data_IF_393420839779
#
_entry.id   IF_393420839779
#
_cell.length_a   1.000
_cell.length_b   1.000
_cell.length_c   1.000
_cell.angle_alpha   90.00
_cell.angle_beta   90.00
_cell.angle_gamma   90.00
#
_symmetry.space_group_name_H-M   'P 1'
#
loop_
_entity.id
_entity.type
_entity.pdbx_description
1 polymer ?
#
# COMPACT_ATOMS: atom_id res chain seq x y z
N UNK A 1 -10.45 24.12 13.83
CA UNK A 1 -10.33 22.40 12.81
C UNK A 1 -9.17 22.28 12.74
N UNK A 2 -8.69 20.87 12.57
CA UNK A 2 -7.32 20.53 12.16
C UNK A 2 -6.67 21.48 10.95
N UNK A 3 -7.93 21.12 9.94
CA UNK A 3 -7.18 21.76 8.22
C UNK A 3 -7.27 22.88 8.26
N UNK A 4 -7.50 23.93 9.47
CA UNK A 4 -6.85 25.47 9.55
C UNK A 4 -5.45 25.02 9.56
N UNK A 5 -4.59 24.17 10.17
CA UNK A 5 -3.45 23.94 10.39
C UNK A 5 -2.32 23.64 9.30
N UNK A 6 -2.78 23.16 8.58
CA UNK A 6 -2.33 22.32 7.31
C UNK A 6 -1.81 23.31 6.29
N UNK A 7 -0.39 23.02 5.92
CA UNK A 7 -0.22 23.74 5.07
C UNK A 7 0.18 23.26 3.73
N UNK A 8 -1.33 23.53 3.01
CA UNK A 8 -1.69 22.74 1.74
C UNK A 8 -0.59 22.98 -0.06
N UNK A 9 0.45 23.96 0.27
CA UNK A 9 1.91 24.07 -0.75
C UNK A 9 2.75 23.22 -0.36
N UNK A 10 2.92 22.73 1.03
CA UNK A 10 3.92 21.41 1.56
C UNK A 10 3.45 19.79 1.61
N UNK A 11 1.66 20.00 0.83
CA UNK A 11 0.55 18.41 0.84
C UNK A 11 1.88 17.37 0.28
N UNK A 12 2.28 16.49 1.01
CA UNK A 12 3.01 15.18 0.10
C UNK A 12 2.35 14.57 -1.65
N UNK A 13 2.95 14.72 -2.55
CA UNK A 13 2.25 14.32 -3.66
C UNK A 13 1.64 12.79 -3.41
N UNK A 14 2.84 12.06 -2.89
CA UNK A 14 2.42 10.58 -2.69
C UNK A 14 2.27 10.29 -0.84
N UNK A 15 1.62 9.72 -0.47
CA UNK A 15 1.96 9.17 1.02
C UNK A 15 2.16 7.65 0.98
N UNK A 16 2.84 7.04 1.17
CA UNK A 16 2.72 5.17 1.47
C UNK A 16 3.20 4.80 3.16
N UNK A 17 2.01 3.89 3.45
CA UNK A 17 1.31 3.80 4.54
C UNK A 17 1.84 2.35 5.17
N UNK A 18 2.52 1.73 5.87
CA UNK A 18 2.66 0.24 6.15
C UNK A 18 1.82 -0.23 7.83
N UNK A 19 0.57 -0.88 7.19
CA UNK A 19 -0.45 -0.77 8.51
C UNK A 19 0.34 -2.25 9.06
N UNK A 20 1.35 -2.22 9.77
CA UNK A 20 0.94 -3.25 10.89
C UNK A 20 0.67 -3.10 12.40
N UNK A 21 0.84 -3.39 12.81
CA UNK A 21 0.87 -3.27 14.47
C UNK A 21 -1.01 -4.07 14.82
N UNK A 22 -2.11 -4.18 14.10
CA UNK A 22 -3.07 -4.53 13.84
C UNK A 22 -3.40 -6.20 15.28
N UNK A 23 -3.00 -7.29 14.53
CA UNK A 23 -2.88 -8.13 15.04
C UNK A 23 -2.06 -7.72 16.66
N UNK A 24 -0.85 -7.15 17.05
CA UNK A 24 -0.57 -7.22 18.44
C UNK A 24 -1.95 -6.00 19.58
N UNK A 25 -2.18 -5.29 18.73
CA UNK A 25 -3.61 -4.26 19.31
C UNK A 25 -4.53 -5.43 19.74
N UNK A 26 -5.09 -6.26 19.14
CA UNK A 26 -6.21 -6.71 19.25
C UNK A 26 -6.10 -7.66 20.50
N UNK A 27 -4.74 -8.17 20.43
CA UNK A 27 -3.86 -9.06 21.18
C UNK A 27 -3.78 -8.77 22.99
N UNK A 28 -3.44 -7.26 22.60
CA UNK A 28 -3.26 -6.66 23.83
C UNK A 28 -5.15 -6.29 24.99
N UNK A 29 -5.83 -6.44 23.83
CA UNK A 29 -7.40 -5.95 23.99
C UNK A 29 -7.99 -7.06 24.46
N UNK A 30 -7.31 -8.41 24.49
CA UNK A 30 -7.61 -9.97 24.48
C UNK A 30 -8.61 -10.16 23.37
N UNK A 31 -8.41 -9.49 21.96
CA UNK A 31 -9.05 -10.29 20.91
C UNK A 31 -8.15 -11.26 20.29
N UNK A 32 -8.94 -11.71 18.81
CA UNK A 32 -8.19 -12.36 18.30
C UNK A 32 -7.85 -11.10 17.60
N UNK A 33 -6.39 -12.01 16.24
CA UNK A 33 -5.90 -10.98 15.47
C UNK A 33 -7.05 -10.39 14.51
N UNK A 34 -7.75 -11.28 14.06
CA UNK A 34 -8.90 -10.85 12.69
C UNK A 34 -9.31 -9.57 13.51
N UNK A 35 -10.06 -9.45 14.27
CA UNK A 35 -10.85 -8.07 14.95
C UNK A 35 -9.79 -7.42 14.98
N UNK A 36 -8.64 -6.96 14.97
CA UNK A 36 -7.82 -5.83 14.83
C UNK A 36 -7.77 -5.87 13.50
N UNK A 37 -7.46 -6.64 12.32
CA UNK A 37 -8.04 -6.39 10.82
C UNK A 37 -8.79 -5.69 10.53
N UNK A 38 -10.54 -6.32 10.79
CA UNK A 38 -11.72 -5.86 10.61
C UNK A 38 -11.62 -4.02 11.10
N UNK A 39 -10.98 -3.89 12.51
CA UNK A 39 -10.49 -2.52 12.77
C UNK A 39 -10.16 -1.52 11.60
N UNK A 40 -8.54 -2.10 11.58
CA UNK A 40 -8.08 -1.36 10.17
C UNK A 40 -8.64 -0.98 8.79
N UNK A 41 -9.76 -1.59 8.30
CA UNK A 41 -10.67 -1.23 7.74
C UNK A 41 -11.00 -0.04 7.92
N UNK A 42 -11.75 -0.01 9.00
CA UNK A 42 -11.95 2.05 9.44
C UNK A 42 -11.21 2.62 8.96
N UNK A 43 -10.25 2.87 9.62
CA UNK A 43 -8.39 3.52 9.47
C UNK A 43 -7.68 3.56 8.14
N UNK A 44 -8.21 2.64 7.30
CA UNK A 44 -8.04 2.63 5.62
C UNK A 44 -9.26 3.39 5.24
N UNK A 45 -10.15 3.85 5.64
CA UNK A 45 -11.55 4.47 4.65
C UNK A 45 -11.16 5.75 5.25
N UNK A 46 -11.21 5.90 6.63
CA UNK A 46 -10.94 7.37 7.07
C UNK A 46 -9.48 7.77 6.53
N UNK A 47 -8.37 7.39 6.43
CA UNK A 47 -7.34 7.86 5.86
C UNK A 47 -7.33 8.09 4.02
N UNK A 48 -7.98 7.10 3.15
CA UNK A 48 -7.92 7.18 2.25
C UNK A 48 -8.92 8.67 1.53
N UNK A 49 -10.26 8.91 2.18
CA UNK A 49 -10.76 10.09 2.42
C UNK A 49 -10.56 10.90 2.82
N UNK A 50 -9.71 11.32 3.95
CA UNK A 50 -8.35 12.10 4.61
C UNK A 50 -7.74 12.61 3.46
N UNK A 51 -7.46 11.94 2.89
CA UNK A 51 -5.91 12.00 1.45
C UNK A 51 -6.69 12.74 0.45
N UNK A 52 -7.62 12.14 -0.32
CA UNK A 52 -8.14 13.09 -1.42
C UNK A 52 -9.29 14.02 -0.94
N UNK A 53 -9.54 14.25 -0.06
CA UNK A 53 -9.73 15.63 0.77
C UNK A 53 -9.18 16.57 0.37
N UNK A 54 -7.96 16.18 0.99
CA UNK A 54 -6.18 17.26 1.11
C UNK A 54 -5.95 17.37 -0.37
N UNK A 55 -5.97 17.03 -1.32
CA UNK A 55 -5.52 16.76 -2.77
C UNK A 55 -4.68 15.80 -2.38
N UNK A 56 -4.05 14.88 -1.56
CA UNK A 56 -3.01 14.18 -2.03
C UNK A 56 -3.23 13.04 -3.31
N UNK A 57 -2.45 12.65 -4.11
CA UNK A 57 -2.50 12.22 -5.49
C UNK A 57 -2.73 10.71 -5.26
N UNK A 58 -1.45 10.28 -4.62
CA UNK A 58 -1.30 8.61 -5.01
C UNK A 58 -1.16 8.49 -3.16
N UNK A 59 -2.11 7.40 -2.85
CA UNK A 59 -1.85 7.12 -1.32
C UNK A 59 -1.81 5.50 -1.88
N UNK A 60 -0.29 4.92 -0.88
CA UNK A 60 -0.23 3.44 -0.95
C UNK A 60 0.00 2.48 0.41
N UNK A 61 -1.09 2.00 0.33
CA UNK A 61 -1.18 0.78 1.06
C UNK A 61 -0.46 -0.57 1.33
N UNK A 62 0.47 -0.50 2.36
CA UNK A 62 0.62 -1.99 2.30
C UNK A 62 0.13 -3.29 3.05
N UNK A 63 -0.54 -3.89 2.23
CA UNK A 63 -1.63 -4.77 3.35
C UNK A 63 -1.11 -6.02 3.09
N UNK A 64 -0.42 -6.96 2.36
CA UNK A 64 -0.35 -7.95 2.68
C UNK A 64 1.28 -8.11 2.10
N UNK A 65 2.57 -8.87 2.99
CA UNK A 65 3.33 -8.84 2.25
C UNK A 65 3.52 -10.13 1.56
N UNK A 66 4.78 -10.78 1.05
CA UNK A 66 5.67 -11.68 0.71
C UNK A 66 5.66 -13.09 1.61
N UNK A 67 6.09 -12.11 2.69
CA UNK A 67 6.24 -12.71 4.03
C UNK A 67 4.87 -13.60 5.01
N UNK A 68 4.07 -12.77 4.49
CA UNK A 68 2.71 -12.86 5.00
C UNK A 68 2.42 -14.88 4.99
N UNK A 69 2.64 -14.71 4.02
CA UNK A 69 2.50 -15.82 3.41
C UNK A 69 3.01 -17.16 4.37
N UNK A 70 3.74 -16.97 5.35
CA UNK A 70 4.08 -17.71 5.89
C UNK A 70 3.29 -18.30 7.33
N UNK A 71 2.28 -17.10 7.82
CA UNK A 71 1.41 -17.29 8.49
C UNK A 71 0.77 -18.79 8.27
N UNK A 72 -0.14 -19.17 9.60
CA UNK A 72 -0.71 -20.08 9.74
C UNK A 72 -2.59 -20.32 8.62
N UNK A 73 -2.41 -21.24 7.89
CA UNK A 73 -3.49 -21.08 6.79
C UNK A 73 -4.88 -20.24 6.96
N UNK A 74 -5.12 -20.68 8.33
CA UNK A 74 -6.74 -20.00 8.74
C UNK A 74 -6.44 -18.71 8.70
N UNK A 75 -5.22 -18.18 9.24
CA UNK A 75 -5.15 -16.75 9.16
C UNK A 75 -5.28 -16.32 8.10
N UNK A 76 -4.50 -16.77 6.76
CA UNK A 76 -4.28 -16.08 5.80
C UNK A 76 -5.91 -16.38 4.85
N UNK A 77 -6.44 -17.53 5.43
CA UNK A 77 -7.63 -17.61 4.77
C UNK A 77 -8.80 -16.65 4.86
N UNK A 78 -8.61 -16.29 6.34
CA UNK A 78 -9.92 -15.11 7.56
C UNK A 78 -8.97 -13.80 6.65
N UNK A 79 -8.10 -13.26 6.45
CA UNK A 79 -7.31 -11.92 5.91
C UNK A 79 -7.76 -12.02 4.28
N UNK A 80 -8.02 -12.97 3.27
CA UNK A 80 -7.97 -13.28 2.00
C UNK A 80 -9.64 -12.49 1.93
N UNK A 81 -10.91 -13.95 3.07
CA UNK A 81 -11.92 -13.33 2.71
C UNK A 81 -12.24 -11.87 3.05
N UNK A 82 -11.00 -11.30 4.72
CA UNK A 82 -11.85 -10.01 4.99
C UNK A 82 -11.46 -8.70 3.82
N UNK A 83 -10.13 -9.25 2.56
CA UNK A 83 -9.77 -8.35 1.64
C UNK A 83 -10.87 -8.60 1.00
N UNK A 84 -11.54 -9.63 0.42
CA UNK A 84 -12.61 -9.72 -0.47
C UNK A 84 -14.17 -8.79 -0.38
N UNK A 85 -14.06 -8.56 1.23
CA UNK A 85 -15.65 -8.07 1.68
C UNK A 85 -15.06 -6.63 1.42
N UNK A 86 -14.11 -6.49 2.08
CA UNK A 86 -13.81 -5.21 2.32
C UNK A 86 -13.77 -4.16 0.79
N UNK A 87 -12.64 -4.54 -0.40
CA UNK A 87 -13.38 -4.35 -1.63
C UNK A 87 -14.62 -4.16 -2.15
N UNK A 88 -15.52 -4.93 -2.21
CA UNK A 88 -16.90 -4.78 -2.32
C UNK A 88 -17.31 -3.88 -1.76
N UNK A 89 -17.20 -4.04 -0.67
CA UNK A 89 -17.52 -3.24 0.43
C UNK A 89 -17.54 -1.46 0.03
N UNK A 90 -16.18 -1.30 0.15
CA UNK A 90 -15.29 -0.08 -0.27
C UNK A 90 -15.34 0.45 -1.67
N UNK A 91 -15.82 -0.46 -2.42
CA UNK A 91 -15.87 0.06 -4.18
C UNK A 91 -16.67 1.78 -4.52
N UNK A 92 -18.00 1.59 -3.83
CA UNK A 92 -19.06 2.39 -3.71
C UNK A 92 -18.67 3.48 -2.84
N UNK A 93 -17.48 3.54 -2.24
CA UNK A 93 -17.13 4.55 -1.29
C UNK A 93 -15.93 5.30 -1.95
N UNK A 94 -15.22 4.55 -2.80
CA UNK A 94 -13.87 5.11 -3.84
C UNK A 94 -14.81 5.53 -4.72
N UNK A 95 -15.61 5.12 -5.48
CA UNK A 95 -15.98 5.86 -6.90
C UNK A 95 -16.91 7.58 -6.56
N UNK A 96 -17.61 7.13 -4.82
CA UNK A 96 -18.50 8.83 -4.64
C UNK A 96 -17.13 9.49 -4.15
N UNK A 97 -15.52 9.21 -3.96
CA UNK A 97 -14.53 10.06 -3.23
C UNK A 97 -14.01 10.62 -4.80
N UNK A 98 -14.18 9.94 -5.91
CA UNK A 98 -13.36 10.15 -6.92
C UNK A 98 -12.35 9.57 -7.03
N UNK A 99 -12.05 8.32 -6.12
CA UNK A 99 -10.71 7.68 -5.98
C UNK A 99 -10.64 6.34 -6.98
N UNK A 100 -9.33 6.18 -7.96
CA UNK A 100 -9.01 5.33 -8.62
C UNK A 100 -8.02 4.50 -7.75
N UNK A 101 -8.82 2.76 -7.88
CA UNK A 101 -8.18 1.53 -7.20
C UNK A 101 -6.63 0.64 -8.01
N UNK A 102 -5.43 0.95 -7.83
CA UNK A 102 -4.48 0.39 -8.42
C UNK A 102 -3.94 -0.43 -7.37
N UNK A 103 -3.51 -1.82 -8.01
CA UNK A 103 -2.40 -2.98 -7.31
C UNK A 103 -1.11 -2.94 -7.90
N UNK A 104 -0.71 -3.36 -6.42
CA UNK A 104 1.25 -3.87 -7.10
C UNK A 104 1.20 -4.95 -6.11
N UNK A 105 2.00 -5.77 -6.90
CA UNK A 105 2.32 -7.04 -6.22
C UNK A 105 2.28 -8.38 -6.58
N UNK A 106 2.81 -9.65 -6.44
CA UNK A 106 2.48 -10.93 -6.90
C UNK A 106 0.64 -10.90 -7.40
N UNK A 107 -0.16 -10.71 -7.74
CA UNK A 107 -1.31 -11.24 -7.74
C UNK A 107 -1.57 -12.27 -8.40
N UNK A 108 -1.08 -13.06 -8.92
CA UNK A 108 -1.08 -14.39 -8.81
C UNK A 108 -1.06 -15.12 -7.91
N UNK A 109 -0.42 -15.07 -6.46
CA UNK A 109 -0.55 -15.64 -5.80
C UNK A 109 -1.74 -15.66 -4.58
N UNK A 110 -2.72 -14.57 -5.19
CA UNK A 110 -4.36 -14.61 -4.62
C UNK A 110 -4.93 -15.61 -4.87
N UNK A 111 -5.43 -15.89 -3.98
CA UNK A 111 -6.51 -16.89 -4.41
C UNK A 111 -8.00 -16.05 -5.31
N UNK A 112 -8.10 -16.98 -6.04
CA UNK A 112 -9.01 -16.70 -7.69
C UNK A 112 -10.43 -15.34 -7.07
N UNK A 113 -11.02 -15.95 -6.42
CA UNK A 113 -11.99 -14.94 -5.98
C UNK A 113 -11.49 -13.52 -5.29
N UNK A 114 -10.75 -13.66 -4.93
CA UNK A 114 -10.00 -12.50 -4.39
C UNK A 114 -9.30 -11.99 -5.16
N UNK A 115 -8.85 -12.37 -6.37
CA UNK A 115 -7.71 -11.45 -7.76
C UNK A 115 -9.20 -10.93 -8.42
N UNK A 116 -10.25 -12.21 -9.02
CA UNK A 116 -11.45 -11.67 -9.50
C UNK A 116 -12.01 -10.15 -8.64
N UNK A 117 -12.46 -10.08 -7.43
CA UNK A 117 -12.94 -9.16 -6.78
C UNK A 117 -12.00 -7.72 -7.03
N UNK A 118 -10.68 -7.99 -6.77
CA UNK A 118 -9.90 -6.89 -6.75
C UNK A 118 -9.54 -6.25 -8.43
N UNK A 119 -9.72 -7.54 -9.58
CA UNK A 119 -9.85 -6.54 -11.03
C UNK A 119 -10.95 -6.32 -11.40
N UNK A 120 -11.90 -6.26 -10.97
CA UNK A 120 -13.67 -5.86 -10.80
C UNK A 120 -13.55 -3.97 -10.14
N UNK A 121 -12.77 -4.32 -9.00
CA UNK A 121 -12.78 -2.70 -8.40
C UNK A 121 -12.14 -2.21 -9.05
N UNK A 122 -11.05 -2.39 -9.68
CA UNK A 122 -9.80 -1.44 -10.52
C UNK A 122 -10.60 -1.05 -11.91
N UNK A 123 -11.35 -1.62 -12.58
CA UNK A 123 -12.21 -1.71 -13.73
C UNK A 123 -12.87 -0.67 -13.42
N UNK A 124 -13.86 -0.71 -12.19
CA UNK A 124 -15.03 0.04 -12.07
C UNK A 124 -14.62 1.39 -12.05
N UNK A 125 -13.36 1.69 -11.16
CA UNK A 125 -12.93 2.81 -10.63
C UNK A 125 -11.77 3.69 -11.49
N UNK A 126 -11.57 3.05 -12.89
CA UNK A 126 -10.33 3.11 -13.51
C UNK A 126 -10.41 4.66 -13.95
N UNK A 127 -11.22 4.79 -14.70
CA UNK A 127 -11.78 6.97 -15.01
C UNK A 127 -11.86 7.30 -13.37
N UNK A 128 -11.95 7.21 -12.44
CA UNK A 128 -11.56 8.20 -11.10
C UNK A 128 -10.38 8.81 -11.24
N UNK A 129 -10.34 10.24 -10.63
CA UNK A 129 -9.38 11.11 -11.26
C UNK A 129 -8.51 11.57 -10.27
N UNK A 130 -9.13 12.30 -8.99
CA UNK A 130 -8.77 12.90 -8.17
C UNK A 130 -7.68 12.44 -7.15
N UNK A 131 -7.90 10.73 -6.86
CA UNK A 131 -6.66 10.64 -6.32
C UNK A 131 -6.73 8.80 -6.78
N UNK A 132 -5.55 8.37 -6.26
CA UNK A 132 -5.16 6.90 -7.13
C UNK A 132 -4.57 5.98 -5.54
N UNK A 133 -5.46 5.39 -4.77
CA UNK A 133 -5.57 4.23 -3.98
C UNK A 133 -4.61 2.79 -4.60
N UNK A 134 -3.24 3.17 -4.07
CA UNK A 134 -2.46 2.05 -4.55
C UNK A 134 -2.75 0.61 -3.35
N UNK A 135 -3.08 -0.42 -3.82
CA UNK A 135 -2.92 -1.82 -2.64
C UNK A 135 -1.64 -2.64 -2.90
N UNK A 136 -0.75 -2.54 -2.11
CA UNK A 136 0.64 -3.57 -2.23
C UNK A 136 -0.13 -4.95 -1.37
N UNK A 137 -0.32 -5.48 -2.54
CA UNK A 137 -0.57 -7.55 -2.01
C UNK A 137 0.19 -8.20 -2.46
N UNK A 138 0.66 -9.40 -1.75
CA UNK A 138 1.42 -10.04 -1.56
C UNK A 138 3.04 -9.60 -2.52
N UNK A 139 3.51 -8.53 -2.24
CA UNK A 139 4.12 -7.51 -2.43
C UNK A 139 5.89 -7.25 -1.17
N UNK A 140 6.36 -7.48 -2.18
CA UNK A 140 8.13 -7.23 -1.30
C UNK A 140 8.80 -6.50 -2.28
N UNK A 141 10.00 -5.40 -1.79
CA UNK A 141 10.84 -4.44 -2.64
C UNK A 141 11.48 -5.69 -2.84
N UNK A 142 12.17 -7.09 -2.16
CA UNK A 142 12.97 -7.78 -2.60
C UNK A 142 12.19 -8.18 -4.06
N UNK A 143 11.00 -9.13 -3.81
CA UNK A 143 10.12 -9.97 -4.75
C UNK A 143 10.67 -8.87 -5.97
N UNK A 144 10.13 -7.63 -5.64
CA UNK A 144 10.08 -6.31 -7.10
C UNK A 144 11.26 -6.47 -7.84
N UNK A 145 12.63 -6.44 -7.03
CA UNK A 145 13.71 -6.45 -7.48
C UNK A 145 13.99 -7.65 -8.64
N UNK A 146 13.66 -9.00 -7.78
CA UNK A 146 14.02 -10.00 -8.49
C UNK A 146 13.04 -10.84 -10.14
N UNK A 147 12.07 -10.01 -10.36
CA UNK A 147 11.50 -9.85 -11.04
C UNK A 147 11.69 -8.53 -12.25
N UNK A 148 12.17 -7.74 -11.72
CA UNK A 148 12.54 -6.69 -12.48
C UNK A 148 14.27 -7.09 -13.03
N UNK A 149 14.69 -7.88 -12.84
CA UNK A 149 15.72 -8.57 -12.70
C UNK A 149 15.58 -9.39 -13.89
N UNK A 150 14.99 -10.33 -13.55
CA UNK A 150 14.34 -11.57 -14.39
C UNK A 150 14.11 -10.63 -15.62
N UNK A 151 13.44 -10.33 -15.90
CA UNK A 151 12.85 -9.51 -16.98
C UNK A 151 13.91 -8.90 -17.84
N UNK A 152 14.41 -7.89 -17.33
CA UNK A 152 16.37 -6.93 -17.79
C UNK A 152 17.15 -8.51 -18.09
N UNK A 153 17.17 -9.87 -17.64
CA UNK A 153 18.31 -10.58 -17.61
C UNK A 153 17.33 -10.87 -19.59
N UNK A 154 16.36 -11.38 -19.38
CA UNK A 154 15.13 -11.84 -20.37
C UNK A 154 15.72 -10.94 -21.87
N UNK A 155 15.41 -9.88 -21.35
CA UNK A 155 15.50 -8.87 -22.73
C UNK A 155 16.89 -9.14 -23.59
N UNK A 156 18.01 -8.97 -22.05
CA UNK A 156 19.51 -8.52 -22.64
C UNK A 156 19.68 -10.16 -23.49
N UNK A 157 18.89 -11.27 -23.08
CA UNK A 157 19.20 -12.66 -23.43
C UNK A 157 18.61 -12.63 -25.07
N UNK A 158 17.71 -12.02 -25.48
CA UNK A 158 16.42 -12.04 -26.45
C UNK A 158 17.40 -10.34 -27.08
N UNK A 159 18.28 -9.66 -26.89
CA UNK A 159 19.41 -8.82 -27.70
C UNK A 159 18.49 -7.26 -27.76
N UNK A 160 17.01 -6.80 -26.58
CA UNK A 160 16.52 -6.12 -27.11
C UNK A 160 17.67 -5.22 -26.09
N UNK A 161 18.40 -5.30 -24.96
CA UNK A 161 19.09 -4.32 -24.44
C UNK A 161 20.63 -5.07 -24.48
N UNK A 162 21.36 -4.09 -24.25
CA UNK A 162 23.13 -4.08 -24.37
C UNK A 162 23.37 -4.22 -22.53
N UNK A 163 24.39 -4.54 -22.09
CA UNK A 163 24.93 -4.47 -20.78
C UNK A 163 25.05 -3.08 -20.43
N UNK A 164 25.09 -2.06 -21.26
CA UNK A 164 25.60 -0.84 -20.85
C UNK A 164 24.31 0.07 -20.94
N UNK A 165 23.17 -0.47 -21.66
CA UNK A 165 22.00 -0.52 -20.85
C UNK A 165 21.54 -0.03 -19.71
N UNK A 166 22.35 -0.99 -18.94
CA UNK A 166 21.77 -1.27 -17.37
C UNK A 166 21.91 -0.37 -16.56
N UNK A 167 20.99 0.57 -15.87
CA UNK A 167 21.39 1.59 -15.32
C UNK A 167 20.10 1.91 -14.32
N UNK A 168 20.02 2.74 -13.34
CA UNK A 168 19.05 3.03 -12.50
C UNK A 168 18.08 3.60 -13.24
N UNK A 169 17.64 3.96 -14.49
CA UNK A 169 16.57 4.37 -15.30
C UNK A 169 15.87 3.26 -15.96
N UNK A 170 16.82 1.91 -16.13
CA UNK A 170 16.22 1.11 -16.78
C UNK A 170 15.55 0.03 -15.49
N UNK A 171 16.06 0.04 -14.21
CA UNK A 171 15.72 -0.85 -13.21
C UNK A 171 14.13 -0.12 -13.02
N UNK A 172 14.22 1.23 -12.46
CA UNK A 172 13.49 1.93 -12.11
C UNK A 172 12.10 1.76 -13.10
N UNK A 173 12.36 1.74 -14.25
CA UNK A 173 10.99 1.61 -15.03
C UNK A 173 10.82 0.04 -15.70
N UNK A 174 11.58 -0.66 -14.62
CA UNK A 174 11.61 -1.97 -14.95
C UNK A 174 10.14 -2.56 -13.33
N UNK A 175 10.36 -1.79 -12.37
CA UNK A 175 9.72 -2.00 -11.13
C UNK A 175 8.18 -1.93 -11.23
N UNK A 176 7.42 -2.74 -10.66
CA UNK A 176 6.24 -2.47 -10.67
C UNK A 176 5.43 -1.32 -10.39
N UNK A 177 6.32 -0.72 -9.50
CA UNK A 177 5.90 0.74 -8.79
C UNK A 177 6.91 1.59 -10.08
N UNK A 178 6.85 1.39 -11.07
CA UNK A 178 7.55 2.73 -12.15
C UNK A 178 6.19 3.94 -12.47
N UNK A 179 5.00 3.32 -12.11
CA UNK A 179 3.88 4.01 -12.67
C UNK A 179 3.38 4.82 -12.22
N UNK A 180 4.24 5.40 -11.10
CA UNK A 180 3.71 6.69 -9.51
C UNK A 180 4.83 7.03 -9.06
N UNK A 181 5.10 8.05 -8.60
CA UNK A 181 6.40 9.05 -8.37
C UNK A 181 6.56 7.68 -7.05
N UNK A 182 7.91 8.87 -6.39
CA UNK A 182 8.22 8.20 -5.08
C UNK A 182 7.44 8.75 -4.32
N UNK A 183 7.31 7.75 -2.90
CA UNK A 183 6.59 8.28 -1.65
C UNK A 183 7.68 9.43 -1.45
N UNK A 184 6.74 10.50 -0.64
CA UNK A 184 7.41 11.69 -0.13
C UNK A 184 7.27 11.50 1.51
N UNK A 185 6.14 11.32 1.62
CA UNK A 185 6.12 10.69 3.21
C UNK A 185 5.68 9.17 3.17
N UNK A 186 6.26 8.54 4.12
CA UNK A 186 6.23 6.80 4.73
C UNK A 186 5.22 6.99 6.20
N UNK A 187 4.77 6.43 6.37
CA UNK A 187 3.98 6.28 7.76
C UNK A 187 4.04 4.97 8.18
N UNK A 188 4.87 4.65 9.03
CA UNK A 188 4.85 3.04 9.76
C UNK A 188 4.01 3.02 11.46
N UNK A 189 2.53 2.19 11.22
CA UNK A 189 2.24 2.31 12.31
C UNK A 189 2.77 1.33 13.68
N UNK A 190 3.51 1.01 13.31
CA UNK A 190 4.58 -0.03 14.52
C UNK A 190 5.69 -0.11 14.31
N UNK A 191 5.71 0.06 15.89
CA UNK A 191 7.54 -0.12 16.20
C UNK A 191 8.08 -0.75 15.64
N UNK A 192 8.39 -2.31 14.73
CA UNK A 192 9.39 -3.00 14.05
C UNK A 192 9.72 -3.16 12.96
N UNK A 193 10.98 -2.73 12.50
CA UNK A 193 11.73 -3.46 11.31
C UNK A 193 11.22 -3.87 10.31
N UNK A 194 9.84 -3.50 9.68
CA UNK A 194 9.54 -3.95 8.63
C UNK A 194 9.69 -2.68 7.15
N UNK A 195 10.23 -1.75 7.82
CA UNK A 195 10.89 -1.21 6.51
C UNK A 195 11.93 -1.90 5.42
N UNK A 196 12.48 -2.78 5.98
CA UNK A 196 13.53 -3.28 5.07
C UNK A 196 13.06 -4.48 4.14
N UNK A 197 11.34 -4.64 4.74
CA UNK A 197 11.29 -5.78 3.07
C UNK A 197 10.17 -5.14 1.70
N UNK A 198 9.80 -4.16 2.93
CA UNK A 198 8.75 -3.26 2.07
C UNK A 198 9.64 -1.86 0.81
N UNK A 199 10.98 -1.64 1.15
CA UNK A 199 11.65 -0.54 0.51
C UNK A 199 13.39 -0.71 0.67
N UNK A 200 13.25 -1.64 -0.41
CA UNK A 200 14.93 -0.97 -0.77
C UNK A 200 15.71 -0.63 -1.85
N UNK A 201 14.45 0.12 -2.89
CA UNK A 201 15.01 0.71 -3.79
C UNK A 201 14.74 2.28 -4.10
N UNK A 202 13.90 2.88 -3.57
CA UNK A 202 13.15 4.14 -3.58
C UNK A 202 13.40 5.48 -2.47
N UNK A 203 14.12 5.19 -1.58
CA UNK A 203 14.46 5.95 -0.40
C UNK A 203 15.36 6.89 -0.30
N UNK A 204 15.73 7.90 -1.34
CA UNK A 204 17.00 8.83 -0.87
C UNK A 204 16.15 10.20 0.09
N UNK A 205 15.15 10.88 -0.20
CA UNK A 205 14.48 11.66 0.55
C UNK A 205 13.07 11.03 1.40
N UNK A 206 12.41 10.18 1.67
CA UNK A 206 11.56 10.31 2.40
C UNK A 206 11.33 10.90 3.79
N UNK A 207 10.06 11.87 4.19
CA UNK A 207 10.37 12.00 5.87
C UNK A 207 9.32 10.95 6.12
N UNK A 208 10.57 10.24 7.07
CA UNK A 208 10.11 9.10 7.99
C UNK A 208 8.87 9.72 9.52
N UNK A 209 7.80 8.96 9.58
CA UNK A 209 7.23 9.11 10.72
C UNK A 209 6.86 7.77 11.39
N UNK A 210 7.38 7.26 12.61
CA UNK A 210 7.20 6.18 13.27
C UNK A 210 6.31 6.52 14.63
N UNK A 211 5.18 6.75 14.52
CA UNK A 211 4.53 6.92 16.02
C UNK A 211 4.62 5.73 17.03
N UNK A 212 5.05 5.93 17.86
CA UNK A 212 5.44 5.07 19.13
C UNK A 212 4.17 4.56 19.38
N UNK A 213 3.33 4.83 19.28
CA UNK A 213 1.95 3.96 19.62
C UNK A 213 1.36 3.00 18.60
N UNK A 214 0.88 2.10 19.14
CA UNK A 214 0.13 0.81 18.21
C UNK A 214 -1.03 0.91 17.47
N UNK A 215 -1.23 0.55 16.36
CA UNK A 215 -2.52 0.13 15.73
C UNK A 215 -3.25 0.71 16.01
N UNK A 216 -3.95 1.83 15.69
CA UNK A 216 -5.59 2.25 15.74
C UNK A 216 -5.92 3.86 15.28
N UNK A 217 -4.87 4.32 15.50
CA UNK A 217 -4.56 5.98 16.15
C UNK A 217 -4.58 6.89 14.38
N UNK A 218 -4.94 6.17 13.46
CA UNK A 218 -4.81 7.06 11.69
C UNK A 218 -6.77 6.87 12.27
N UNK A 219 -6.83 7.53 13.03
CA UNK A 219 -8.48 8.58 12.48
C UNK A 219 -8.40 10.40 11.49
N UNK A 220 -9.06 10.66 10.85
CA UNK A 220 -8.77 11.74 10.06
C UNK A 220 -7.82 13.08 11.22
N UNK A 221 -8.27 12.89 12.27
CA UNK A 221 -7.43 13.57 13.36
C UNK A 221 -6.10 13.46 13.83
N UNK A 222 -5.58 12.01 13.22
CA UNK A 222 -4.49 11.83 13.77
C UNK A 222 -3.15 12.05 12.70
N UNK A 223 -3.51 11.51 11.68
CA UNK A 223 -2.47 11.96 10.53
C UNK A 223 -1.93 12.92 10.31
N UNK A 224 -2.99 14.10 10.36
CA UNK A 224 -2.71 15.23 10.23
C UNK A 224 -2.15 16.52 11.72
N UNK A 225 -1.64 16.22 12.49
CA UNK A 225 -1.57 16.30 13.42
C UNK A 225 0.30 16.70 13.44
N UNK A 226 0.89 16.57 12.58
CA UNK A 226 2.11 16.05 12.41
C UNK A 226 2.93 16.99 11.10
N UNK A 227 2.14 18.04 10.81
CA UNK A 227 2.50 18.82 9.72
C UNK A 227 1.87 20.03 9.81
#
# INVERSE_FOLDING_TARGET
MIKDNINLERLPQHIAIIMDGNGRWAKEKGKYRIFGHENGVKAVREVSEGCAELGVKFLTLYAFSTENWNRPKMEINALMTLLVKTIKKETDTLMKNDIKLEAIGDRTTLPKDCRKELEEAIEITKNNTKMTLILALSYSAKWDIVNATRDIVKRAIDGEIALNDVNENLINNTLTTHKYPHPELMIELAVNIGLVTFYCGKLPTVNYISPMYCGLIIGKNTCMKQY
#
